data_IF_710271445111
#
_entry.id   IF_710271445111
#
_cell.length_a   1.000
_cell.length_b   1.000
_cell.length_c   1.000
_cell.angle_alpha   90.00
_cell.angle_beta   90.00
_cell.angle_gamma   90.00
#
_symmetry.space_group_name_H-M   'P 1'
#
loop_
_entity.id
_entity.type
_entity.pdbx_description
1 polymer ?
#
# COMPACT_ATOMS: atom_id res chain seq x y z
N UNK A 1 -7.20 -22.76 39.17
CA UNK A 1 -8.30 -22.75 37.98
C UNK A 1 -9.14 -21.49 38.46
N UNK A 2 -8.92 -19.96 37.45
CA UNK A 2 -9.54 -18.94 37.74
C UNK A 2 -10.12 -18.87 36.18
N UNK A 3 -11.45 -18.89 36.62
CA UNK A 3 -12.67 -18.78 35.47
C UNK A 3 -12.35 -17.20 35.21
N UNK A 4 -12.05 -17.00 34.11
CA UNK A 4 -13.02 -15.65 33.56
C UNK A 4 -13.50 -15.58 32.32
N UNK A 5 -14.94 -15.75 32.72
CA UNK A 5 -15.80 -15.38 31.51
C UNK A 5 -15.53 -14.13 30.82
N UNK A 6 -15.58 -13.86 29.61
CA UNK A 6 -15.42 -12.60 29.18
C UNK A 6 -14.22 -12.28 28.71
N UNK A 7 -12.99 -12.84 27.72
CA UNK A 7 -12.20 -12.08 26.96
C UNK A 7 -13.01 -11.71 25.64
N UNK A 8 -13.38 -11.10 26.00
CA UNK A 8 -14.20 -10.03 24.74
C UNK A 8 -12.64 -9.57 24.27
N UNK A 9 -12.56 -9.98 23.14
CA UNK A 9 -11.14 -9.46 21.94
C UNK A 9 -9.99 -8.94 23.03
N UNK A 10 -9.33 -10.38 23.04
CA UNK A 10 -8.09 -9.47 23.60
C UNK A 10 -6.90 -8.82 22.35
N UNK A 11 -6.96 -7.46 22.15
CA UNK A 11 -5.96 -6.64 21.22
C UNK A 11 -5.13 -7.12 21.23
N UNK A 12 -4.30 -8.42 21.81
CA UNK A 12 -2.87 -8.73 21.39
C UNK A 12 -2.33 -9.39 20.05
N UNK A 13 -3.60 -9.52 19.22
CA UNK A 13 -3.63 -9.73 18.16
C UNK A 13 -3.77 -8.88 16.95
N UNK A 14 -3.49 -7.46 17.58
CA UNK A 14 -3.33 -6.58 15.94
C UNK A 14 -2.66 -7.37 15.26
N UNK A 15 -3.16 -7.27 14.17
CA UNK A 15 -2.01 -7.55 12.45
C UNK A 15 -1.55 -6.29 12.68
N UNK A 16 -0.39 -6.74 12.77
CA UNK A 16 0.85 -5.90 12.71
C UNK A 16 0.64 -5.24 11.45
N UNK A 17 0.15 -4.23 11.01
CA UNK A 17 0.05 -4.23 9.36
C UNK A 17 0.89 -3.92 9.06
N UNK A 18 1.52 -5.07 8.51
CA UNK A 18 3.17 -5.35 8.28
C UNK A 18 3.33 -4.23 6.86
N UNK A 19 2.70 -3.69 6.18
CA UNK A 19 2.65 -3.09 5.08
C UNK A 19 2.17 -1.19 5.86
N UNK A 20 2.76 -0.57 4.85
CA UNK A 20 2.76 0.86 5.31
C UNK A 20 1.33 1.46 4.18
N UNK A 21 1.11 1.16 2.90
CA UNK A 21 0.12 1.75 1.84
C UNK A 21 -0.06 0.67 0.66
N UNK A 22 -1.13 0.96 0.19
CA UNK A 22 -1.62 -0.01 -0.66
C UNK A 22 -1.12 0.61 -2.16
N UNK A 23 -1.01 -0.12 -3.26
CA UNK A 23 -1.22 0.80 -4.55
C UNK A 23 -2.24 0.88 -5.08
N UNK A 24 -2.25 2.13 -5.35
CA UNK A 24 -3.63 2.69 -6.04
C UNK A 24 -4.03 1.94 -7.44
N UNK A 25 -3.48 1.54 -8.17
CA UNK A 25 -3.57 0.36 -9.64
C UNK A 25 -4.10 -0.93 -9.46
N UNK A 26 -3.05 -1.48 -8.46
CA UNK A 26 -3.76 -3.00 -8.27
C UNK A 26 -3.98 -3.24 -6.87
N UNK A 27 -3.84 -2.53 -5.89
CA UNK A 27 -4.56 -2.92 -4.52
C UNK A 27 -3.50 -3.71 -4.03
N UNK A 28 -2.10 -3.67 -4.43
CA UNK A 28 -1.53 -4.43 -3.65
C UNK A 28 -0.67 -3.45 -2.42
N UNK A 29 -0.17 -4.67 -1.82
CA UNK A 29 0.71 -4.41 -0.22
C UNK A 29 1.68 -4.01 -0.83
N UNK A 30 2.17 -2.41 -0.30
CA UNK A 30 3.36 -1.79 -0.58
C UNK A 30 4.19 -1.75 1.36
N UNK A 31 4.94 -2.57 1.40
CA UNK A 31 5.71 -2.90 2.28
C UNK A 31 7.40 -1.92 2.81
N UNK A 32 7.17 -1.59 4.17
CA UNK A 32 8.63 -0.56 4.63
C UNK A 32 10.04 -1.24 3.88
N UNK A 33 10.42 -0.31 3.10
CA UNK A 33 11.64 -0.76 2.17
C UNK A 33 11.59 -1.27 0.81
N UNK A 34 10.23 -1.34 0.18
CA UNK A 34 9.90 -1.49 -0.91
C UNK A 34 9.91 -0.25 -1.95
N UNK A 35 10.25 -0.56 -3.47
CA UNK A 35 10.03 0.68 -3.94
C UNK A 35 8.86 1.10 -4.32
N UNK A 36 8.34 2.49 -4.57
CA UNK A 36 7.18 2.96 -4.61
C UNK A 36 7.30 4.11 -5.22
N UNK A 37 6.18 4.65 -6.05
CA UNK A 37 6.59 5.77 -6.72
C UNK A 37 5.24 6.47 -5.99
N UNK A 38 4.97 8.01 -5.69
CA UNK A 38 4.28 8.97 -5.49
C UNK A 38 3.50 9.71 -6.60
N UNK A 39 2.43 9.37 -7.22
CA UNK A 39 1.84 10.21 -8.16
C UNK A 39 0.52 11.09 -7.47
N UNK A 40 0.62 12.36 -7.81
CA UNK A 40 -0.96 13.16 -7.31
C UNK A 40 -1.20 12.72 -6.33
N UNK A 41 -0.34 12.10 -5.47
CA UNK A 41 -1.11 10.97 -4.01
C UNK A 41 -1.11 10.17 -4.44
N UNK A 42 -1.67 9.27 -5.24
CA UNK A 42 -1.28 7.87 -5.56
C UNK A 42 -0.14 6.94 -5.27
N UNK A 43 -0.18 6.22 -4.75
CA UNK A 43 1.13 5.30 -4.42
C UNK A 43 1.17 4.00 -5.22
N UNK A 44 1.88 4.22 -6.21
CA UNK A 44 2.20 3.30 -7.15
C UNK A 44 3.19 2.17 -6.84
N UNK A 45 3.15 0.56 -6.87
CA UNK A 45 4.53 -0.40 -6.75
C UNK A 45 5.70 0.40 -8.26
N UNK A 46 6.38 -0.40 -8.09
CA UNK A 46 6.99 -0.83 -9.13
C UNK A 46 6.83 -1.41 -10.63
N UNK A 47 6.02 -2.39 -10.20
CA UNK A 47 5.22 -2.88 -11.34
C UNK A 47 4.14 -2.15 -12.03
N UNK A 48 3.42 -1.63 -11.36
CA UNK A 48 2.64 -0.86 -11.85
C UNK A 48 2.76 0.58 -12.69
N UNK A 49 3.82 1.53 -12.07
CA UNK A 49 4.18 2.14 -12.44
C UNK A 49 5.08 2.59 -14.06
N UNK A 50 5.63 1.41 -14.57
CA UNK A 50 5.73 1.33 -16.49
C UNK A 50 4.12 2.05 -17.06
N UNK A 51 3.15 0.75 -16.38
CA UNK A 51 1.92 0.89 -17.06
C UNK A 51 1.28 2.15 -16.78
N UNK A 52 1.26 2.96 -15.25
CA UNK A 52 0.93 3.70 -14.72
C UNK A 52 1.50 5.24 -15.74
N UNK A 53 2.42 5.64 -15.66
CA UNK A 53 3.24 5.85 -16.67
C UNK A 53 2.74 6.51 -18.44
N UNK A 54 2.73 5.09 -18.89
CA UNK A 54 2.48 4.85 -19.82
C UNK A 54 0.79 5.49 -20.21
N UNK A 55 0.02 5.20 -19.06
CA UNK A 55 -1.41 5.92 -19.18
C UNK A 55 -1.46 7.40 -18.49
N UNK A 56 -0.89 7.98 -17.94
CA UNK A 56 -0.78 9.27 -17.21
C UNK A 56 0.89 9.92 -17.28
N UNK A 57 1.65 9.54 -17.52
CA UNK A 57 2.60 9.81 -17.97
C UNK A 57 2.86 10.65 -19.40
N UNK A 58 1.68 10.19 -20.49
CA UNK A 58 1.92 11.23 -21.93
C UNK A 58 1.53 12.52 -21.48
N UNK A 59 1.03 12.98 -20.54
CA UNK A 59 1.01 14.02 -19.56
C UNK A 59 2.39 14.77 -19.53
N UNK A 60 3.43 14.30 -19.06
CA UNK A 60 4.35 14.30 -18.59
C UNK A 60 5.83 14.39 -19.88
N UNK A 61 5.72 13.65 -20.96
CA UNK A 61 6.56 13.59 -22.06
C UNK A 61 5.75 14.75 -23.03
N UNK A 62 5.76 15.82 -22.87
CA UNK A 62 5.57 16.83 -23.80
C UNK A 62 6.74 17.55 -23.39
N UNK A 63 8.18 17.51 -23.19
CA UNK A 63 9.03 18.47 -22.80
C UNK A 63 10.06 18.13 -23.54
N UNK A 64 10.09 18.63 -24.75
CA UNK A 64 11.34 19.22 -25.87
C UNK A 64 12.91 19.10 -25.58
#
# INVERSE_FOLDING_TARGET
MLENPNTIGNPHDSPRQEFEHYCSDCDGELYFGMTYYEFEGNLICEECNEKFLERHGTRFVAGE
#
